data_IF_640233392432
#
_entry.id   IF_640233392432
#
_cell.length_a   1.000
_cell.length_b   1.000
_cell.length_c   1.000
_cell.angle_alpha   90.00
_cell.angle_beta   90.00
_cell.angle_gamma   90.00
#
_symmetry.space_group_name_H-M   'P 1'
#
loop_
_entity.id
_entity.type
_entity.pdbx_description
1 polymer ?
#
# COMPACT_ATOMS: atom_id res chain seq x y z
N UNK A 1 -5.46 38.34 -10.46
CA UNK A 1 -4.64 37.38 -11.28
C UNK A 1 -4.11 36.54 -10.64
N UNK A 2 -4.58 35.31 -10.36
CA UNK A 2 -4.33 34.12 -9.68
C UNK A 2 -3.23 33.50 -10.28
N UNK A 3 -2.04 33.43 -10.40
CA UNK A 3 -0.95 32.14 -10.73
C UNK A 3 -1.25 31.46 -10.45
N UNK A 4 -2.25 30.23 -10.75
CA UNK A 4 -2.22 28.97 -10.78
C UNK A 4 -1.07 28.27 -11.51
N UNK A 5 0.42 28.48 -10.81
CA UNK A 5 1.25 27.61 -11.03
C UNK A 5 0.75 26.24 -10.95
N UNK A 6 0.50 25.85 -12.03
CA UNK A 6 0.12 24.23 -11.82
C UNK A 6 1.13 23.55 -12.19
N UNK A 7 1.44 22.97 -11.38
CA UNK A 7 2.93 22.00 -10.62
C UNK A 7 2.57 20.33 -11.66
N UNK A 8 3.60 20.22 -12.24
CA UNK A 8 3.46 18.95 -12.84
C UNK A 8 3.56 18.12 -12.54
N UNK A 9 2.84 17.00 -13.12
CA UNK A 9 2.18 15.86 -12.14
C UNK A 9 3.27 15.12 -11.70
N UNK A 10 3.68 14.23 -10.72
CA UNK A 10 4.63 13.71 -9.87
C UNK A 10 4.30 11.78 -10.81
N UNK A 11 5.02 11.07 -11.21
CA UNK A 11 5.08 9.82 -11.82
C UNK A 11 4.01 8.89 -11.51
N UNK A 12 3.66 8.94 -10.23
CA UNK A 12 2.41 8.10 -9.81
C UNK A 12 1.08 8.68 -10.17
N UNK A 13 1.35 10.14 -10.38
CA UNK A 13 0.25 10.85 -10.78
C UNK A 13 -0.46 10.54 -12.17
N UNK A 14 0.89 10.70 -13.18
CA UNK A 14 1.03 10.21 -14.53
C UNK A 14 0.49 9.14 -14.90
N UNK A 15 0.99 7.58 -13.99
CA UNK A 15 0.61 6.29 -13.98
C UNK A 15 -0.99 6.12 -13.95
N UNK A 16 -1.36 6.80 -12.83
CA UNK A 16 -2.88 6.47 -11.90
C UNK A 16 -3.55 7.30 -13.23
N UNK A 17 -3.42 8.33 -13.59
CA UNK A 17 -4.20 9.50 -14.34
C UNK A 17 -5.54 10.13 -13.19
N UNK A 18 -4.85 10.60 -11.98
CA UNK A 18 -5.42 10.92 -11.03
C UNK A 18 -4.82 12.41 -10.65
N UNK A 19 -5.39 13.46 -9.74
CA UNK A 19 -4.64 14.85 -9.99
C UNK A 19 -3.81 14.73 -8.50
N UNK A 20 -2.45 15.70 -8.98
CA UNK A 20 -1.44 15.50 -8.28
C UNK A 20 -1.86 16.68 -6.94
N UNK A 21 -1.22 17.00 -6.21
CA UNK A 21 -0.39 18.51 -5.37
C UNK A 21 -1.54 18.81 -4.66
N UNK A 22 -2.84 17.63 -4.15
CA UNK A 22 -4.17 18.45 -3.08
C UNK A 22 -3.55 18.52 -1.81
N UNK A 23 -4.30 19.62 -1.34
CA UNK A 23 -3.52 19.91 0.17
C UNK A 23 -4.60 18.98 0.94
N UNK A 24 -5.68 18.06 0.70
CA UNK A 24 -6.33 17.28 1.55
C UNK A 24 -6.01 16.40 2.31
N UNK A 25 -4.35 16.20 2.18
CA UNK A 25 -3.54 15.15 3.31
C UNK A 25 -2.53 16.05 3.87
N UNK A 26 -1.82 17.27 3.64
CA UNK A 26 -0.94 18.56 3.29
C UNK A 26 -0.95 19.61 3.24
N UNK A 27 -0.59 20.19 4.01
CA UNK A 27 -0.68 21.63 4.03
C UNK A 27 0.84 22.40 2.75
N UNK A 28 1.47 21.44 2.31
CA UNK A 28 2.47 21.92 1.61
C UNK A 28 2.37 20.76 -0.14
N UNK A 29 2.76 21.81 -0.74
CA UNK A 29 2.49 21.26 -2.48
C UNK A 29 3.93 21.29 -2.43
N UNK A 30 4.70 19.73 -3.15
CA UNK A 30 6.25 19.92 -3.70
C UNK A 30 5.86 18.48 -4.48
N UNK A 31 7.16 18.30 -4.88
CA UNK A 31 7.53 17.19 -5.64
C UNK A 31 9.10 16.43 -4.17
N UNK A 32 8.86 15.13 -4.48
CA UNK A 32 9.84 14.69 -3.33
C UNK A 32 10.66 13.38 -4.58
N UNK A 33 11.66 12.91 -4.63
CA UNK A 33 12.47 11.58 -5.42
C UNK A 33 12.01 10.69 -4.46
N UNK A 34 11.24 9.55 -4.81
CA UNK A 34 10.95 7.94 -4.90
C UNK A 34 12.56 7.58 -3.45
N UNK A 35 13.78 8.21 -4.24
CA UNK A 35 14.73 7.22 -3.99
C UNK A 35 15.05 8.13 -2.56
N UNK A 36 14.50 8.91 -1.74
CA UNK A 36 14.88 9.80 -0.84
C UNK A 36 14.03 8.64 0.32
N UNK A 37 13.37 7.85 0.14
CA UNK A 37 12.57 6.79 0.95
C UNK A 37 13.75 5.39 1.08
N UNK A 38 13.22 4.65 2.36
CA UNK A 38 13.73 3.17 2.03
C UNK A 38 12.31 2.17 1.28
N UNK A 39 13.38 1.44 0.68
CA UNK A 39 12.81 0.38 -0.29
C UNK A 39 11.73 0.07 0.27
N UNK A 40 11.54 -0.25 1.37
CA UNK A 40 10.03 -0.86 2.11
C UNK A 40 9.15 0.16 2.07
N UNK A 41 9.15 1.23 2.34
CA UNK A 41 8.18 2.73 2.07
C UNK A 41 8.04 3.01 0.42
N UNK A 42 8.93 2.61 -0.64
CA UNK A 42 9.04 2.91 -2.06
C UNK A 42 8.02 1.78 -1.96
N UNK A 43 8.26 0.74 -2.06
CA UNK A 43 6.93 -0.67 -2.32
C UNK A 43 5.63 -0.52 -1.91
N UNK A 44 5.99 -0.50 -0.50
CA UNK A 44 4.41 -0.12 0.66
C UNK A 44 3.60 1.19 -0.71
N UNK A 45 3.97 2.64 -1.12
CA UNK A 45 3.82 3.49 -1.95
C UNK A 45 3.22 2.71 -3.07
N UNK A 46 3.84 1.47 -4.19
CA UNK A 46 3.35 0.71 -5.36
C UNK A 46 2.52 0.31 -4.83
N UNK A 47 2.54 -0.52 -3.88
CA UNK A 47 1.36 -1.65 -3.63
C UNK A 47 0.17 -0.39 -3.39
N UNK A 48 0.23 0.49 -2.81
CA UNK A 48 -0.87 0.84 -1.98
C UNK A 48 -1.47 2.08 -3.24
N UNK A 49 -0.86 2.20 -4.59
CA UNK A 49 -0.87 2.81 -5.43
C UNK A 49 -1.53 2.01 -6.65
N UNK A 50 -1.51 0.67 -6.53
CA UNK A 50 -1.78 -0.45 -7.07
C UNK A 50 -0.93 -0.30 -8.98
N UNK A 51 0.35 -0.01 -8.24
CA UNK A 51 1.24 0.36 -9.23
C UNK A 51 2.17 -1.05 -9.70
N UNK A 52 2.24 -1.02 -10.90
CA UNK A 52 3.27 -2.38 -10.88
C UNK A 52 4.92 -1.88 -10.39
N UNK A 53 5.42 -2.57 -9.47
CA UNK A 53 6.70 -2.27 -8.91
C UNK A 53 7.67 -2.13 -10.12
N UNK A 54 8.20 -0.83 -10.08
CA UNK A 54 9.46 -0.79 -11.12
C UNK A 54 10.74 -1.17 -10.30
N UNK A 55 11.64 -1.75 -11.19
CA UNK A 55 13.16 -1.67 -10.65
C UNK A 55 13.99 -1.04 -10.64
N UNK A 56 13.89 0.09 -11.89
CA UNK A 56 14.56 1.15 -12.14
C UNK A 56 13.58 2.58 -11.59
N UNK A 57 13.84 2.57 -10.23
CA UNK A 57 13.08 4.04 -9.37
C UNK A 57 13.75 4.93 -9.41
N UNK A 58 15.04 5.20 -10.35
CA UNK A 58 16.29 6.51 -9.66
C UNK A 58 15.71 7.59 -10.19
N UNK A 59 14.80 8.09 -11.06
CA UNK A 59 14.67 9.41 -11.07
C UNK A 59 12.94 9.52 -11.12
N UNK A 60 12.42 8.54 -9.90
CA UNK A 60 10.89 8.57 -9.90
C UNK A 60 10.49 9.83 -8.70
N UNK A 61 9.53 10.29 -9.01
CA UNK A 61 9.19 11.13 -8.05
C UNK A 61 7.52 11.45 -7.74
N UNK A 62 7.11 11.52 -6.56
CA UNK A 62 5.96 11.78 -5.29
C UNK A 62 5.57 12.55 -4.93
N UNK A 63 4.58 13.47 -5.63
CA UNK A 63 4.07 14.62 -5.01
C UNK A 63 4.01 14.04 -3.33
N UNK A 64 3.97 15.13 -2.46
CA UNK A 64 3.97 15.56 -1.28
C UNK A 64 2.66 14.61 -0.66
N UNK A 65 1.36 15.43 -1.65
CA UNK A 65 0.22 14.98 -1.15
C UNK A 65 0.11 13.41 -1.68
N UNK A 66 0.54 12.64 -2.41
CA UNK A 66 0.38 11.18 -2.47
C UNK A 66 1.02 10.52 -1.53
N UNK A 67 2.59 11.41 -0.99
CA UNK A 67 3.52 10.50 -0.18
C UNK A 67 2.50 10.53 1.33
N UNK A 68 1.54 11.90 1.78
CA UNK A 68 0.94 11.25 3.12
C UNK A 68 0.08 10.44 2.65
N UNK A 69 -0.79 10.55 1.55
CA UNK A 69 -1.87 9.31 1.00
C UNK A 69 -1.32 8.64 1.38
N UNK A 70 -0.52 8.03 1.01
CA UNK A 70 0.23 6.59 0.33
C UNK A 70 0.88 6.40 1.71
N UNK A 71 1.35 6.81 3.00
CA UNK A 71 2.34 7.27 4.25
C UNK A 71 0.98 7.18 4.85
N UNK A 72 1.19 7.73 6.10
CA UNK A 72 0.94 7.98 7.43
C UNK A 72 -1.05 8.64 7.17
N UNK A 73 -1.78 8.59 6.25
CA UNK A 73 -3.00 8.78 6.35
C UNK A 73 -3.74 7.57 6.35
N UNK A 74 -2.59 6.91 5.12
CA UNK A 74 -3.66 5.79 4.55
C UNK A 74 -4.11 4.88 5.74
N UNK A 75 -3.33 4.39 6.58
CA UNK A 75 -3.78 3.50 7.69
C UNK A 75 -4.74 4.11 8.43
N UNK A 76 -5.22 5.46 8.72
CA UNK A 76 -6.03 5.96 9.57
C UNK A 76 -7.34 6.10 9.13
N UNK A 77 -7.66 5.69 7.68
CA UNK A 77 -8.40 5.55 7.22
C UNK A 77 -9.32 4.14 7.20
N UNK A 78 -9.34 3.21 7.86
CA UNK A 78 -9.15 1.70 7.16
C UNK A 78 -9.95 1.43 9.02
N UNK A 79 -10.87 1.15 9.41
CA UNK A 79 -11.52 0.47 10.76
C UNK A 79 -12.10 -0.64 10.25
N UNK A 80 -12.21 -1.17 9.13
CA UNK A 80 -13.01 -2.44 9.18
C UNK A 80 -12.19 -3.18 8.06
N UNK A 81 -12.58 -4.78 8.67
CA UNK A 81 -12.06 -5.37 8.07
C UNK A 81 -12.06 -5.11 6.24
N UNK A 82 -11.05 -5.27 5.45
CA UNK A 82 -11.48 -5.23 3.82
C UNK A 82 -11.96 -6.46 3.11
N UNK A 83 -11.92 -7.82 4.21
CA UNK A 83 -12.63 -9.22 3.63
C UNK A 83 -12.07 -9.55 2.50
N UNK A 84 -10.74 -9.62 2.56
CA UNK A 84 -10.23 -10.06 1.05
C UNK A 84 -10.20 -11.78 0.90
N UNK A 85 -10.96 -12.48 1.51
CA UNK A 85 -11.79 -13.78 1.54
C UNK A 85 -13.23 -13.60 0.58
N UNK A 86 -13.74 -12.36 0.65
CA UNK A 86 -15.24 -12.21 0.36
C UNK A 86 -16.31 -13.20 1.55
N UNK A 87 -15.27 -13.78 2.72
CA UNK A 87 -16.50 -14.50 3.72
C UNK A 87 -17.19 -13.57 4.67
N UNK A 88 -17.51 -12.24 4.80
CA UNK A 88 -18.29 -11.51 5.52
C UNK A 88 -19.40 -11.04 5.23
N UNK A 89 -20.71 -11.81 5.66
CA UNK A 89 -22.38 -11.16 4.92
C UNK A 89 -22.08 -9.72 5.45
N UNK A 90 -21.60 -9.11 6.84
CA UNK A 90 -21.63 -7.95 6.47
C UNK A 90 -20.24 -7.00 7.13
N UNK A 91 -20.10 -5.97 6.96
CA UNK A 91 -18.63 -5.42 7.81
C UNK A 91 -18.75 -5.57 9.16
N UNK A 92 -17.54 -6.22 9.29
CA UNK A 92 -16.63 -6.85 10.20
C UNK A 92 -15.67 -5.52 10.79
N UNK A 93 -15.54 -5.44 11.84
CA UNK A 93 -14.16 -4.91 12.26
C UNK A 93 -13.08 -5.31 12.22
N UNK A 94 -12.03 -4.13 11.52
CA UNK A 94 -10.80 -4.74 11.70
C UNK A 94 -10.23 -4.48 12.90
N UNK A 95 -8.80 -5.96 13.19
CA UNK A 95 -8.21 -5.51 14.17
C UNK A 95 -6.88 -5.81 14.10
N UNK A 96 -6.62 -5.85 13.23
CA UNK A 96 -4.85 -6.58 12.39
C UNK A 96 -4.51 -5.61 11.02
N UNK A 97 -3.35 -4.78 11.42
CA UNK A 97 -3.01 -4.40 9.86
C UNK A 97 -2.07 -4.71 9.32
N UNK A 98 -2.13 -5.25 8.14
CA UNK A 98 -1.56 -5.88 6.89
C UNK A 98 -0.67 -5.42 6.97
N UNK A 99 0.80 -6.07 7.24
CA UNK A 99 2.15 -5.50 6.74
C UNK A 99 2.57 -5.50 5.44
N UNK A 100 3.54 -5.03 4.65
CA UNK A 100 4.50 -4.83 4.04
C UNK A 100 4.53 -6.23 3.42
N UNK A 101 5.33 -7.32 4.33
CA UNK A 101 5.37 -8.62 4.24
C UNK A 101 4.24 -9.46 3.74
N UNK A 102 3.25 -9.43 4.92
CA UNK A 102 2.21 -10.38 4.06
C UNK A 102 1.30 -9.45 3.28
N UNK A 103 1.53 -8.81 3.01
CA UNK A 103 0.74 -8.38 2.01
C UNK A 103 1.27 -8.76 0.38
N UNK A 104 2.63 -8.71 0.63
CA UNK A 104 3.59 -8.90 -0.38
C UNK A 104 3.55 -11.07 -0.95
N UNK A 105 2.73 -11.74 -0.18
CA UNK A 105 2.89 -13.25 -0.18
C UNK A 105 1.77 -13.37 -0.42
N UNK A 106 0.40 -12.68 0.14
CA UNK A 106 -0.78 -12.75 -0.51
C UNK A 106 -0.69 -12.36 -2.04
N UNK A 107 0.00 -11.43 -2.34
CA UNK A 107 -0.12 -11.05 -3.77
C UNK A 107 0.74 -12.40 -4.17
N UNK A 108 1.82 -12.78 -4.07
CA UNK A 108 2.10 -13.97 -4.93
C UNK A 108 0.67 -15.24 -5.19
N UNK A 109 -0.13 -15.00 -4.43
CA UNK A 109 -1.25 -15.96 -4.53
C UNK A 109 -2.47 -15.51 -4.89
N UNK A 110 -2.78 -14.37 -5.54
CA UNK A 110 -3.11 -13.38 -6.18
C UNK A 110 -4.57 -13.01 -4.98
N UNK A 111 -4.35 -13.25 -4.16
CA UNK A 111 -4.98 -12.30 -3.07
C UNK A 111 -5.13 -11.15 -2.75
N UNK A 112 -6.13 -10.33 -3.03
CA UNK A 112 -5.98 -8.88 -2.87
C UNK A 112 -5.93 -7.98 -2.10
N UNK A 113 -4.83 -7.79 -1.50
CA UNK A 113 -4.62 -6.93 -0.35
C UNK A 113 -3.10 -6.07 -0.05
N UNK A 114 -3.59 -4.99 0.69
CA UNK A 114 -2.60 -4.02 0.30
C UNK A 114 -2.07 -3.37 2.02
N UNK A 115 -1.02 -3.34 2.03
CA UNK A 115 -0.10 -2.45 3.45
C UNK A 115 -0.91 -1.70 3.87
N UNK A 116 -1.28 -1.90 5.30
CA UNK A 116 -2.14 -0.68 6.22
C UNK A 116 -3.74 -1.31 6.01
N UNK A 117 -4.06 -2.64 5.14
CA UNK A 117 -5.46 -2.74 5.38
C UNK A 117 -5.78 -3.56 6.42
N UNK A 118 -6.77 -3.19 7.14
CA UNK A 118 -7.24 -4.10 8.30
C UNK A 118 -8.28 -5.53 8.20
N UNK A 119 -7.51 -6.39 8.80
CA UNK A 119 -8.04 -7.67 8.52
C UNK A 119 -9.36 -7.97 10.25
N UNK A 120 -10.36 -8.66 10.11
CA UNK A 120 -10.63 -8.94 11.63
C UNK A 120 -9.81 -10.61 11.63
N UNK A 121 -10.06 -10.90 12.73
CA UNK A 121 -9.30 -12.33 13.31
C UNK A 121 -9.38 -13.30 12.40
N UNK A 122 -10.76 -13.38 12.06
CA UNK A 122 -10.60 -14.57 10.78
C UNK A 122 -10.17 -14.42 9.75
N UNK A 123 -10.01 -13.37 9.17
CA UNK A 123 -9.24 -13.20 7.92
C UNK A 123 -7.54 -13.18 8.36
N UNK A 124 -7.04 -12.69 8.79
CA UNK A 124 -6.01 -12.20 9.65
C UNK A 124 -5.74 -13.86 9.84
N UNK A 125 -5.94 -14.92 10.68
CA UNK A 125 -5.83 -16.23 10.34
C UNK A 125 -5.94 -17.16 9.50
N UNK A 126 -6.60 -16.70 8.50
CA UNK A 126 -7.03 -17.41 7.19
C UNK A 126 -5.42 -17.50 6.29
N UNK A 127 -5.20 -15.65 6.33
CA UNK A 127 -4.52 -14.65 5.35
C UNK A 127 -2.84 -15.97 5.80
N UNK A 128 -2.83 -15.83 7.75
CA UNK A 128 -1.48 -16.49 8.00
C UNK A 128 -1.10 -17.79 8.00
N UNK A 129 -2.27 -18.67 7.89
CA UNK A 129 -2.20 -19.78 6.81
C UNK A 129 -1.97 -20.21 5.70
N UNK A 130 -2.11 -19.28 4.85
CA UNK A 130 -1.65 -19.10 3.74
C UNK A 130 -0.36 -18.53 3.55
N UNK A 131 0.12 -18.16 4.58
CA UNK A 131 1.66 -17.56 4.65
C UNK A 131 2.16 -19.15 4.74
N UNK A 132 1.93 -19.73 5.38
CA UNK A 132 2.60 -21.43 6.39
C UNK A 132 2.93 -22.14 5.18
N UNK A 133 2.07 -22.37 4.60
CA UNK A 133 1.52 -23.44 3.43
C UNK A 133 3.14 -23.64 2.50
N UNK A 134 3.62 -22.52 2.77
CA UNK A 134 4.90 -22.48 1.75
C UNK A 134 6.52 -22.70 2.32
N UNK A 135 6.49 -23.01 4.10
CA UNK A 135 7.33 -23.08 4.36
C UNK A 135 7.70 -24.47 3.75
N UNK A 136 8.83 -25.16 2.99
CA UNK A 136 9.42 -25.89 2.99
C UNK A 136 9.61 -27.34 4.50
N UNK A 137 8.85 -28.50 3.98
CA UNK A 137 8.93 -29.01 5.27
C UNK A 137 10.18 -29.63 5.78
N UNK A 138 10.89 -28.87 6.98
CA UNK A 138 11.60 -29.40 7.56
C UNK A 138 12.03 -30.53 7.53
N UNK A 139 12.61 -31.78 6.75
CA UNK A 139 13.02 -33.07 6.87
C UNK A 139 14.05 -33.20 8.01
N UNK A 140 13.08 -33.26 9.31
CA UNK A 140 14.37 -33.90 10.25
C UNK A 140 14.53 -34.97 10.08
N UNK A 141 16.20 -34.86 9.80
CA UNK A 141 16.66 -36.25 9.55
C UNK A 141 16.99 -36.58 11.16
N UNK A 142 16.67 -38.16 11.66
CA UNK A 142 16.70 -39.06 12.32
C UNK A 142 18.37 -39.24 12.98
#
# INVERSE_FOLDING_TARGET
MDFYTTLSQCDFGETIGDECHKLSYTRKQGMENLSDYSEDVQETFFMRARIAYQQDKTNMTICMHRSKMYGNMFERKFNKCCNIFNSHKAKAKGSHITTLHLAKQLSQKEIDVIPGWQLCKNCFHKARKEQKNDEPVECRSR
#
